data_IF_910712167882
#
_entry.id   IF_910712167882
#
_cell.length_a   1.000
_cell.length_b   1.000
_cell.length_c   1.000
_cell.angle_alpha   90.00
_cell.angle_beta   90.00
_cell.angle_gamma   90.00
#
_symmetry.space_group_name_H-M   'P 1'
#
loop_
_entity.id
_entity.type
_entity.pdbx_description
1 polymer ?
#
# COMPACT_ATOMS: atom_id res chain seq x y z
N UNK A 1 3.10 -24.66 23.05
CA UNK A 1 3.81 -23.12 23.52
C UNK A 1 3.60 -22.29 22.80
N UNK A 2 2.42 -21.42 23.03
CA UNK A 2 1.68 -20.09 22.90
C UNK A 2 2.20 -19.30 23.75
N UNK A 3 3.25 -18.12 23.20
CA UNK A 3 3.97 -16.94 23.59
C UNK A 3 3.16 -16.08 24.53
N UNK A 4 3.12 -15.53 25.25
CA UNK A 4 2.09 -14.51 25.90
C UNK A 4 3.06 -13.30 25.56
N UNK A 5 2.89 -12.76 24.61
CA UNK A 5 3.46 -11.25 24.34
C UNK A 5 2.88 -10.75 25.17
N UNK A 6 4.17 -9.71 25.93
CA UNK A 6 4.11 -8.66 26.78
C UNK A 6 3.22 -7.92 26.48
N UNK A 7 2.11 -7.27 27.35
CA UNK A 7 1.74 -5.47 27.26
C UNK A 7 2.43 -4.67 26.70
N UNK A 8 3.68 -4.80 27.02
CA UNK A 8 5.08 -3.79 26.49
C UNK A 8 4.85 -4.20 25.25
N UNK A 9 5.13 -5.42 24.63
CA UNK A 9 5.69 -6.04 23.35
C UNK A 9 4.16 -5.69 22.32
N UNK A 10 3.64 -5.48 22.86
CA UNK A 10 2.67 -5.20 21.91
C UNK A 10 2.12 -3.90 21.53
N UNK A 11 2.03 -2.57 22.75
CA UNK A 11 2.40 -1.74 22.30
C UNK A 11 2.88 -0.98 21.48
N UNK A 12 4.33 -1.48 21.32
CA UNK A 12 5.58 -1.37 20.40
C UNK A 12 5.32 -1.96 19.13
N UNK A 13 4.37 -3.37 19.36
CA UNK A 13 4.06 -3.45 17.58
C UNK A 13 2.88 -2.92 17.14
N UNK A 14 2.05 -2.23 17.81
CA UNK A 14 0.59 -1.29 17.51
C UNK A 14 1.45 -0.01 17.13
N UNK A 15 2.37 0.31 17.86
CA UNK A 15 2.89 1.59 17.30
C UNK A 15 3.88 1.69 16.11
N UNK A 16 4.77 0.60 15.64
CA UNK A 16 5.40 0.11 14.36
C UNK A 16 4.20 0.06 13.18
N UNK A 17 3.18 -0.46 13.55
CA UNK A 17 1.79 -0.54 12.55
C UNK A 17 1.36 0.82 12.42
N UNK A 18 1.14 0.94 13.29
CA UNK A 18 0.45 3.05 13.27
C UNK A 18 1.69 3.65 12.06
N UNK A 19 2.79 3.66 12.29
CA UNK A 19 3.50 4.36 11.98
C UNK A 19 3.85 3.78 10.53
N UNK A 20 3.89 2.38 9.86
CA UNK A 20 3.12 2.13 8.65
C UNK A 20 2.44 2.50 8.06
N UNK A 21 1.15 2.55 8.55
CA UNK A 21 -0.33 2.72 7.94
C UNK A 21 0.15 4.34 7.54
N UNK A 22 0.64 5.42 8.72
CA UNK A 22 0.80 6.43 7.95
C UNK A 22 1.45 6.24 6.83
N UNK A 23 2.69 5.97 6.50
CA UNK A 23 3.88 6.26 5.45
C UNK A 23 2.61 5.50 4.29
N UNK A 24 2.33 4.38 4.45
CA UNK A 24 1.53 4.24 3.32
C UNK A 24 0.30 4.84 3.08
N UNK A 25 -0.70 5.51 3.61
CA UNK A 25 -1.56 6.75 3.63
C UNK A 25 -0.81 7.62 2.85
N UNK A 26 0.14 8.20 3.59
CA UNK A 26 1.00 9.51 2.54
C UNK A 26 1.11 9.24 1.28
N UNK A 27 1.99 7.82 1.26
CA UNK A 27 2.25 7.50 -0.24
C UNK A 27 1.24 7.21 -1.30
N UNK A 28 0.05 6.78 -0.58
CA UNK A 28 -1.02 5.83 -1.63
C UNK A 28 -1.87 7.86 -1.99
N UNK A 29 -1.85 9.12 -0.83
CA UNK A 29 -2.37 10.00 -1.55
C UNK A 29 -1.31 10.57 -2.65
N UNK A 30 -0.14 10.48 -3.01
CA UNK A 30 0.78 10.88 -3.87
C UNK A 30 0.53 9.98 -4.84
N UNK A 31 -0.35 9.42 -5.48
CA UNK A 31 -0.45 8.76 -6.52
C UNK A 31 -1.47 9.49 -7.33
N UNK A 32 -1.22 9.38 -8.83
CA UNK A 32 -2.67 9.75 -9.31
C UNK A 32 -3.89 9.01 -9.39
N UNK A 33 -4.88 9.92 -9.16
CA UNK A 33 -6.43 9.36 -9.13
C UNK A 33 -6.74 7.94 -9.63
N UNK A 34 -6.58 7.54 -10.63
CA UNK A 34 -6.81 6.27 -11.56
C UNK A 34 -5.92 5.59 -10.89
N UNK A 35 -5.05 5.60 -10.61
CA UNK A 35 -3.84 4.61 -10.05
C UNK A 35 -3.77 4.25 -8.55
N UNK A 36 -4.23 5.19 -8.03
CA UNK A 36 -4.78 5.01 -6.45
C UNK A 36 -6.41 4.56 -6.28
N UNK A 37 -7.49 4.55 -7.36
CA UNK A 37 -8.50 3.65 -7.46
C UNK A 37 -8.02 2.51 -7.79
N UNK A 38 -6.63 1.82 -8.82
CA UNK A 38 -6.71 0.53 -8.65
C UNK A 38 -5.97 -0.29 -7.98
N UNK A 39 -5.08 0.61 -7.02
CA UNK A 39 -4.33 -0.31 -5.97
C UNK A 39 -5.28 -0.39 -4.68
N UNK A 40 -6.28 0.86 -4.66
CA UNK A 40 -7.29 0.61 -3.51
C UNK A 40 -8.58 -0.53 -3.67
N UNK A 41 -9.04 -1.07 -5.14
CA UNK A 41 -9.62 -2.20 -5.44
C UNK A 41 -8.75 -3.06 -5.49
N UNK A 42 -7.66 -3.48 -5.73
CA UNK A 42 -6.82 -4.64 -5.82
C UNK A 42 -6.02 -4.98 -4.53
N UNK A 43 -5.83 -4.01 -3.44
CA UNK A 43 -4.84 -4.25 -2.56
C UNK A 43 -5.44 -4.00 -1.06
N UNK A 44 -7.05 -3.36 -1.01
CA UNK A 44 -6.65 -2.54 0.07
C UNK A 44 -8.66 -3.37 0.17
N UNK A 45 -9.13 -3.39 -0.38
CA UNK A 45 -10.77 -3.84 -0.47
C UNK A 45 -10.49 -5.77 -0.50
N UNK A 46 -11.69 -6.02 0.19
CA UNK A 46 -11.51 -7.65 1.09
C UNK A 46 -11.92 -8.38 -0.30
N UNK A 47 -12.79 -7.84 -1.70
CA UNK A 47 -12.61 -8.61 -2.73
C UNK A 47 -11.97 -8.13 -3.60
N UNK A 48 -10.95 -9.06 -3.94
CA UNK A 48 -9.76 -8.42 -5.32
C UNK A 48 -11.14 -8.30 -6.26
N UNK A 49 -10.65 -7.18 -6.90
CA UNK A 49 -11.32 -6.60 -8.21
C UNK A 49 -10.86 -7.14 -9.48
N UNK A 50 -11.11 -7.59 -10.72
CA UNK A 50 -10.61 -7.85 -11.79
C UNK A 50 -10.22 -6.72 -12.30
N UNK A 51 -8.82 -6.49 -13.12
CA UNK A 51 -8.20 -5.83 -14.39
C UNK A 51 -9.38 -5.88 -15.27
N UNK A 52 -10.11 -6.43 -15.43
CA UNK A 52 -11.45 -6.42 -16.73
C UNK A 52 -12.44 -5.77 -16.11
N UNK A 53 -12.81 -5.56 -14.71
CA UNK A 53 -13.67 -4.74 -14.22
C UNK A 53 -13.13 -3.62 -13.55
N UNK A 54 -12.21 -3.45 -13.45
CA UNK A 54 -11.68 -1.79 -13.05
C UNK A 54 -11.53 -1.02 -14.48
N UNK A 55 -11.38 -1.68 -15.63
CA UNK A 55 -10.98 -1.49 -16.78
C UNK A 55 -12.25 -1.09 -17.02
N UNK A 56 -13.28 -1.91 -16.92
CA UNK A 56 -14.71 -1.19 -17.36
C UNK A 56 -15.04 -0.21 -16.67
N UNK A 57 -15.24 0.20 -15.48
CA UNK A 57 -15.47 0.91 -14.77
C UNK A 57 -14.69 2.12 -14.84
N UNK A 58 -13.31 2.22 -15.19
CA UNK A 58 -12.47 3.43 -15.73
C UNK A 58 -12.50 4.04 -17.31
N UNK A 59 -12.95 3.16 -18.26
CA UNK A 59 -13.32 3.11 -19.42
C UNK A 59 -11.88 3.08 -20.04
N UNK A 60 -10.80 2.00 -19.27
CA UNK A 60 -9.62 1.35 -19.81
C UNK A 60 -9.66 -0.15 -20.48
N UNK A 61 -8.63 -0.27 -20.96
CA UNK A 61 -8.52 -1.53 -21.63
C UNK A 61 -7.80 -2.50 -20.35
N UNK A 62 -7.84 -3.93 -20.32
CA UNK A 62 -7.33 -4.96 -19.65
C UNK A 62 -5.94 -4.43 -18.91
N UNK A 63 -4.61 -4.78 -20.25
CA UNK A 63 -3.67 -3.71 -20.28
C UNK A 63 -3.23 -2.70 -19.87
N UNK A 64 -3.93 -1.63 -20.11
CA UNK A 64 -3.80 -0.67 -19.86
C UNK A 64 -4.13 -0.11 -18.03
N UNK A 65 -5.07 -0.91 -17.29
CA UNK A 65 -4.80 -0.81 -16.44
C UNK A 65 -3.77 -1.77 -15.64
N UNK A 66 -3.14 -2.75 -15.91
CA UNK A 66 -2.22 -3.60 -15.61
C UNK A 66 -1.25 -2.33 -15.47
N UNK A 67 -0.66 -2.06 -16.66
CA UNK A 67 -0.01 -0.76 -16.90
C UNK A 67 0.26 0.13 -16.15
N UNK A 68 -0.93 0.65 -15.39
CA UNK A 68 -1.27 1.68 -14.92
C UNK A 68 -0.68 1.54 -13.17
N UNK A 69 -1.12 0.23 -12.84
CA UNK A 69 -1.05 -0.88 -11.80
C UNK A 69 1.02 -0.98 -11.02
N UNK A 70 1.46 -1.14 -12.43
CA UNK A 70 2.43 -1.65 -12.25
C UNK A 70 3.53 -0.17 -11.94
N UNK A 71 2.96 0.78 -12.50
CA UNK A 71 3.52 2.23 -12.45
C UNK A 71 3.24 2.71 -11.31
N UNK A 72 2.07 2.71 -10.62
CA UNK A 72 1.73 2.79 -9.19
C UNK A 72 2.29 1.99 -8.21
N UNK A 73 2.85 0.94 -8.37
CA UNK A 73 3.44 -0.28 -7.29
C UNK A 73 4.67 0.68 -7.26
N UNK A 74 5.57 0.55 -8.64
CA UNK A 74 6.72 1.31 -8.70
C UNK A 74 7.04 2.29 -7.73
N UNK A 75 5.93 3.57 -7.69
CA UNK A 75 5.83 4.90 -7.06
C UNK A 75 5.38 4.87 -5.71
N UNK A 76 4.81 3.76 -5.57
CA UNK A 76 4.64 3.29 -3.84
C UNK A 76 5.90 3.14 -3.26
N UNK A 77 6.80 2.08 -3.88
CA UNK A 77 7.77 1.67 -3.39
C UNK A 77 8.79 2.49 -3.56
N UNK A 78 9.17 3.15 -4.56
CA UNK A 78 10.03 4.53 -4.02
C UNK A 78 9.47 5.48 -3.47
N UNK A 79 8.03 6.02 -3.14
CA UNK A 79 8.03 7.09 -2.07
C UNK A 79 8.04 5.92 -0.75
N UNK A 80 7.93 4.97 -0.42
CA UNK A 80 7.91 4.08 0.92
C UNK A 80 9.51 4.26 1.16
N UNK A 81 10.32 3.72 0.35
CA UNK A 81 11.82 3.90 0.34
C UNK A 81 12.21 5.30 0.62
N UNK A 82 12.28 6.26 -0.27
CA UNK A 82 12.65 7.58 0.36
C UNK A 82 11.95 7.80 1.97
N UNK A 83 10.62 7.29 2.55
CA UNK A 83 10.02 7.97 3.64
C UNK A 83 10.94 7.11 4.54
N UNK A 84 11.10 6.11 4.34
CA UNK A 84 12.04 4.88 5.13
C UNK A 84 13.50 5.39 5.22
N UNK A 85 14.05 5.91 4.11
CA UNK A 85 15.51 6.33 4.17
C UNK A 85 15.67 7.72 5.04
N UNK A 86 14.53 8.68 5.24
CA UNK A 86 14.23 9.54 5.85
C UNK A 86 13.77 9.63 7.62
N UNK A 87 13.09 8.19 7.71
CA UNK A 87 12.71 8.24 8.71
C UNK A 87 14.09 6.71 9.08
N UNK A 88 15.04 6.79 9.48
CA UNK A 88 16.15 5.69 10.01
C UNK A 88 15.03 4.51 10.70
N UNK A 89 14.27 4.11 10.23
CA UNK A 89 13.41 2.38 10.52
C UNK A 89 14.34 1.48 10.16
N UNK A 90 15.66 1.26 11.19
CA UNK A 90 16.60 -0.14 11.17
C UNK A 90 15.31 -1.29 10.76
N UNK A 91 16.47 -1.53 9.77
CA UNK A 91 15.87 -3.32 9.52
C UNK A 91 17.05 -3.66 9.11
N UNK A 92 17.73 -4.01 10.27
CA UNK A 92 19.18 -5.09 10.36
C UNK A 92 18.66 -6.27 10.12
#
# INVERSE_FOLDING_TARGET
MNGCVTPEEKVVLDNEKAKICEVIGRALKKLPAREQFIIRHRYLEGAKQTFASIGKELGLSKDRVRQLEFRALKTLRKLTETSLTDAHIIIK
#
